data_IF_614336103812
#
_entry.id   IF_614336103812
#
_cell.length_a   1.000
_cell.length_b   1.000
_cell.length_c   1.000
_cell.angle_alpha   90.00
_cell.angle_beta   90.00
_cell.angle_gamma   90.00
#
_symmetry.space_group_name_H-M   'P 1'
#
loop_
_entity.id
_entity.type
_entity.pdbx_description
1 polymer ?
#
# COMPACT_ATOMS: atom_id res chain seq x y z
N UNK A 1 -14.23 -11.49 -53.96
CA UNK A 1 -14.86 -10.76 -53.09
C UNK A 1 -13.72 -10.20 -52.25
N UNK A 2 -13.00 -9.46 -51.66
CA UNK A 2 -11.93 -8.99 -51.07
C UNK A 2 -12.10 -8.95 -49.26
N UNK A 3 -11.84 -10.16 -48.51
CA UNK A 3 -11.76 -10.00 -47.05
C UNK A 3 -10.81 -9.33 -46.43
N UNK A 4 -9.62 -8.88 -47.45
CA UNK A 4 -8.90 -8.03 -47.04
C UNK A 4 -8.61 -7.10 -45.80
N UNK A 5 -9.55 -6.42 -46.16
CA UNK A 5 -9.95 -4.97 -46.05
C UNK A 5 -10.03 -4.42 -44.69
N UNK A 6 -10.27 -5.50 -43.29
CA UNK A 6 -10.51 -5.31 -42.41
C UNK A 6 -9.73 -5.72 -41.35
N UNK A 7 -8.69 -5.66 -41.27
CA UNK A 7 -7.22 -5.71 -40.23
C UNK A 7 -7.03 -3.90 -39.74
N UNK A 8 -7.97 -3.20 -39.82
CA UNK A 8 -7.68 -2.00 -38.86
C UNK A 8 -7.07 -2.18 -37.77
N UNK A 9 -5.52 -1.62 -37.87
CA UNK A 9 -4.14 -2.37 -36.86
C UNK A 9 -4.84 -1.03 -35.63
N UNK A 10 -5.54 -1.22 -34.41
CA UNK A 10 -5.82 -0.46 -33.34
C UNK A 10 -4.44 0.27 -33.23
N UNK A 11 -4.61 1.56 -33.13
CA UNK A 11 -2.98 1.83 -32.34
C UNK A 11 -2.60 1.48 -31.07
N UNK A 12 -1.08 0.80 -31.17
CA UNK A 12 -0.86 0.55 -29.54
C UNK A 12 -1.37 0.91 -28.51
N UNK A 13 -1.10 2.34 -28.42
CA UNK A 13 -1.38 2.96 -27.43
C UNK A 13 -3.00 3.70 -27.12
N UNK A 14 -3.73 3.04 -28.07
CA UNK A 14 -5.41 3.04 -27.79
C UNK A 14 -5.51 2.23 -26.90
N UNK A 15 -5.00 1.03 -26.81
CA UNK A 15 -5.30 -0.49 -25.95
C UNK A 15 -4.38 -0.70 -24.88
N UNK A 16 -3.57 0.50 -24.14
CA UNK A 16 -2.99 0.63 -23.43
C UNK A 16 -4.22 1.47 -22.10
N UNK A 17 -4.58 2.78 -22.70
CA UNK A 17 -5.37 3.53 -22.02
C UNK A 17 -6.81 2.52 -21.88
N UNK A 18 -7.32 1.78 -22.50
CA UNK A 18 -8.03 0.65 -22.17
C UNK A 18 -8.09 -0.04 -21.12
N UNK A 19 -6.99 -0.98 -21.28
CA UNK A 19 -6.92 -1.50 -20.39
C UNK A 19 -5.99 -1.14 -18.42
N UNK A 20 -5.83 0.35 -18.27
CA UNK A 20 -5.70 1.23 -17.37
C UNK A 20 -7.49 1.50 -16.79
N UNK A 21 -7.96 2.22 -18.18
CA UNK A 21 -9.72 2.35 -17.58
C UNK A 21 -9.88 1.34 -17.07
N UNK A 22 -9.88 -0.31 -17.75
CA UNK A 22 -10.18 -1.58 -17.32
C UNK A 22 -9.99 -1.89 -15.84
N UNK A 23 -8.67 -1.41 -15.77
CA UNK A 23 -8.17 -1.63 -13.86
C UNK A 23 -8.52 -0.71 -13.25
N UNK A 24 -8.54 0.43 -13.63
CA UNK A 24 -9.05 1.37 -12.68
C UNK A 24 -10.43 0.68 -12.05
N UNK A 25 -11.25 0.75 -13.18
CA UNK A 25 -12.89 0.65 -12.89
C UNK A 25 -13.10 -0.81 -12.04
N UNK A 26 -12.21 -1.16 -12.52
CA UNK A 26 -12.35 -2.79 -11.05
C UNK A 26 -11.74 -2.26 -9.58
N UNK A 27 -10.46 -1.56 -9.87
CA UNK A 27 -10.27 -1.16 -8.10
C UNK A 27 -10.82 -0.17 -7.58
N UNK A 28 -11.45 0.46 -8.04
CA UNK A 28 -12.21 2.18 -7.81
C UNK A 28 -12.42 1.94 -6.28
N UNK A 29 -13.80 1.14 -6.22
CA UNK A 29 -14.78 0.72 -5.25
C UNK A 29 -13.69 0.98 -3.73
N UNK A 30 -12.71 -0.14 -3.68
CA UNK A 30 -11.61 -0.41 -2.98
C UNK A 30 -10.61 0.56 -2.71
N UNK A 31 -10.30 1.27 -3.78
CA UNK A 31 -9.70 2.34 -3.36
C UNK A 31 -10.62 3.51 -2.93
N UNK A 32 -11.29 4.05 -3.06
CA UNK A 32 -12.27 5.03 -1.94
C UNK A 32 -12.64 4.65 -1.16
N UNK A 33 -12.89 3.47 -0.67
CA UNK A 33 -13.07 2.64 0.41
C UNK A 33 -11.56 2.77 1.06
N UNK A 34 -10.63 2.69 0.92
CA UNK A 34 -8.98 2.19 1.88
C UNK A 34 -8.72 3.75 1.41
N UNK A 35 -9.04 4.59 0.77
CA UNK A 35 -8.82 6.25 1.38
C UNK A 35 -9.59 6.84 1.93
N UNK A 36 -11.50 6.59 1.85
CA UNK A 36 -11.82 7.37 2.64
C UNK A 36 -11.27 6.34 4.70
N UNK A 37 -11.65 4.83 5.00
CA UNK A 37 -10.97 4.77 5.64
C UNK A 37 -9.81 5.37 6.57
N UNK A 38 -8.50 5.86 5.47
CA UNK A 38 -7.34 6.24 5.92
C UNK A 38 -7.76 7.85 6.72
N UNK A 39 -8.26 8.23 5.87
CA UNK A 39 -8.45 9.67 6.10
C UNK A 39 -9.24 9.77 6.72
N UNK A 40 -10.19 9.21 7.52
CA UNK A 40 -10.84 9.31 8.65
C UNK A 40 -10.30 8.36 9.81
N UNK A 41 -9.21 7.40 9.93
CA UNK A 41 -8.19 7.39 10.27
C UNK A 41 -7.61 8.45 10.97
N UNK A 42 -6.35 9.26 9.98
CA UNK A 42 -5.69 10.24 10.44
C UNK A 42 -6.44 11.73 11.30
N UNK A 43 -7.91 11.65 10.03
CA UNK A 43 -8.63 12.86 10.63
C UNK A 43 -8.85 12.62 12.61
N UNK A 44 -9.43 11.49 12.69
CA UNK A 44 -9.69 10.83 13.93
C UNK A 44 -8.17 11.26 15.09
N UNK A 45 -7.56 10.49 14.54
CA UNK A 45 -6.11 10.44 15.25
C UNK A 45 -5.48 11.97 15.41
N UNK A 46 -5.76 13.10 14.43
CA UNK A 46 -4.60 14.28 14.87
C UNK A 46 -5.34 15.12 15.12
N UNK A 47 -7.12 14.76 15.28
CA UNK A 47 -7.94 15.62 15.76
C UNK A 47 -8.31 15.63 17.31
N UNK A 48 -8.45 13.83 17.57
CA UNK A 48 -8.37 13.70 19.27
C UNK A 48 -6.77 13.72 19.88
N UNK A 49 -5.74 14.43 19.50
CA UNK A 49 -4.20 14.75 19.69
C UNK A 49 -4.43 15.23 21.18
N UNK A 50 -4.94 15.96 21.34
CA UNK A 50 -5.23 17.10 22.09
C UNK A 50 -5.42 16.39 23.45
N UNK A 51 -6.62 16.07 23.53
CA UNK A 51 -7.37 15.08 24.66
C UNK A 51 -6.61 13.83 24.88
N UNK A 52 -5.73 13.20 24.20
CA UNK A 52 -5.07 12.06 24.33
C UNK A 52 -3.53 12.60 25.46
N UNK A 53 -2.95 13.72 24.71
CA UNK A 53 -2.04 14.23 25.13
C UNK A 53 -2.38 14.54 26.78
N UNK A 54 -3.20 15.41 26.90
CA UNK A 54 -3.28 15.67 28.03
C UNK A 54 -3.87 14.60 29.01
N UNK A 55 -4.35 13.53 29.00
CA UNK A 55 -4.39 12.49 29.65
C UNK A 55 -2.88 11.49 29.69
N UNK A 56 -2.20 11.45 28.95
CA UNK A 56 -0.67 11.08 29.23
C UNK A 56 0.00 12.48 30.12
N UNK A 57 -0.44 13.50 30.44
CA UNK A 57 0.22 14.02 30.91
C UNK A 57 -0.03 14.16 32.37
N UNK A 58 -1.36 13.31 32.44
CA UNK A 58 -1.93 13.10 34.06
C UNK A 58 -1.36 11.89 34.38
N UNK A 59 -1.50 11.14 33.80
CA UNK A 59 -1.12 9.46 34.23
C UNK A 59 0.22 9.39 33.53
N UNK A 60 1.10 9.90 33.16
CA UNK A 60 2.45 9.99 33.15
C UNK A 60 3.69 11.22 32.86
N UNK A 61 3.21 11.65 33.93
CA UNK A 61 4.32 12.90 34.53
C UNK A 61 5.83 13.13 33.92
N UNK A 62 6.61 12.20 34.22
CA UNK A 62 7.57 12.19 33.99
C UNK A 62 7.99 11.60 32.57
N UNK A 63 7.23 11.04 31.66
CA UNK A 63 7.33 11.15 30.46
C UNK A 63 6.57 11.92 29.33
N UNK A 64 7.10 12.97 29.14
CA UNK A 64 5.57 13.99 28.64
C UNK A 64 6.51 13.53 27.20
N UNK A 65 5.32 13.04 26.39
CA UNK A 65 5.45 12.75 25.27
C UNK A 65 4.67 13.90 24.02
N UNK A 66 5.65 14.72 23.50
CA UNK A 66 5.95 15.87 22.26
C UNK A 66 4.66 15.59 21.40
N UNK A 67 3.88 16.65 20.54
CA UNK A 67 2.99 16.56 19.91
C UNK A 67 4.14 15.33 18.57
N UNK A 68 4.38 15.85 17.90
CA UNK A 68 4.96 15.12 17.14
C UNK A 68 5.16 13.25 17.14
N UNK A 69 5.83 13.48 18.75
CA UNK A 69 5.61 11.70 18.93
C UNK A 69 5.03 11.04 19.28
N UNK A 70 3.79 11.87 20.20
CA UNK A 70 2.40 11.07 19.59
C UNK A 70 1.91 10.95 17.76
N UNK A 71 1.76 11.53 17.42
CA UNK A 71 1.39 11.52 15.71
C UNK A 71 2.65 10.60 15.29
N UNK A 72 4.20 10.13 15.71
CA UNK A 72 4.57 9.27 15.04
C UNK A 72 4.02 7.84 15.39
N UNK A 73 4.43 8.31 16.93
CA UNK A 73 3.74 6.27 17.61
C UNK A 73 2.22 6.26 16.79
N UNK A 74 1.35 6.70 17.36
CA UNK A 74 -0.11 6.47 16.70
C UNK A 74 -0.42 5.84 15.24
N UNK A 75 0.09 6.79 14.44
CA UNK A 75 0.15 6.83 13.22
C UNK A 75 1.10 6.24 12.18
N UNK A 76 2.15 6.54 12.59
CA UNK A 76 3.15 6.01 11.74
C UNK A 76 3.72 4.22 12.32
N UNK A 77 3.95 4.41 13.50
CA UNK A 77 4.45 3.45 14.10
C UNK A 77 3.23 1.92 14.32
N UNK A 78 1.74 2.70 14.40
CA UNK A 78 0.82 1.36 14.51
C UNK A 78 -0.21 1.35 13.69
N UNK A 79 -1.35 2.31 14.29
CA UNK A 79 -2.13 2.11 13.60
C UNK A 79 -2.87 2.49 11.49
N UNK A 80 -2.06 3.60 11.66
CA UNK A 80 -2.80 3.84 9.87
C UNK A 80 -1.19 3.02 9.23
N UNK A 81 -0.24 2.70 9.78
CA UNK A 81 0.75 1.67 8.84
C UNK A 81 0.72 0.39 8.93
N UNK A 82 -0.47 -0.01 10.07
CA UNK A 82 -1.27 -1.49 9.82
C UNK A 82 -2.94 -1.22 9.46
N UNK A 83 -3.56 -0.36 9.07
CA UNK A 83 -4.39 -0.19 8.22
C UNK A 83 -4.00 0.48 6.82
N UNK A 84 -3.19 0.84 6.61
CA UNK A 84 -2.40 0.71 5.20
C UNK A 84 -1.90 -0.31 4.72
N UNK A 85 -1.48 -1.07 5.41
CA UNK A 85 -0.68 -2.31 4.90
C UNK A 85 -2.17 -3.53 4.09
N UNK A 86 -3.39 -3.12 5.01
CA UNK A 86 -4.52 -4.19 4.52
C UNK A 86 -4.95 -3.39 3.52
N UNK A 87 -5.02 -2.35 3.46
CA UNK A 87 -5.53 -1.29 2.14
C UNK A 87 -4.45 -1.52 1.20
N UNK A 88 -3.47 -1.80 1.19
CA UNK A 88 -2.45 -1.65 -0.11
C UNK A 88 -2.47 -3.38 -0.33
N UNK A 89 -2.46 -4.09 0.82
CA UNK A 89 -2.77 -5.56 0.12
C UNK A 89 -4.27 -5.83 -0.58
N UNK A 90 -5.03 -5.11 -0.22
CA UNK A 90 -6.41 -5.14 -0.83
C UNK A 90 -6.53 -4.92 -2.22
N UNK A 91 -5.97 -3.88 -2.79
CA UNK A 91 -5.22 -3.20 -3.51
C UNK A 91 -4.96 -4.39 -4.69
N UNK A 92 -4.04 -4.85 -3.94
CA UNK A 92 -2.92 -5.90 -4.93
C UNK A 92 -4.07 -6.75 -5.27
N UNK A 93 -5.01 -7.37 -4.98
CA UNK A 93 -5.80 -8.69 -4.77
C UNK A 93 -6.78 -8.20 -5.94
N UNK A 94 -6.46 -9.21 -6.80
CA UNK A 94 -7.87 -8.73 -8.09
C UNK A 94 -7.18 -9.64 -9.44
N UNK A 95 -7.02 -10.94 -9.50
CA UNK A 95 -6.03 -11.66 -10.62
C UNK A 95 -7.50 -11.93 -11.59
N UNK A 96 -6.85 -12.31 -12.71
CA UNK A 96 -7.61 -13.12 -13.52
C UNK A 96 -8.58 -14.35 -13.26
N UNK A 97 -8.10 -14.42 -11.52
CA UNK A 97 -9.36 -15.52 -10.90
C UNK A 97 -10.16 -14.71 -10.65
N UNK A 98 -10.80 -13.68 -10.59
CA UNK A 98 -12.01 -12.79 -10.22
C UNK A 98 -12.67 -12.95 -11.20
N UNK A 99 -12.24 -12.61 -12.40
CA UNK A 99 -12.75 -12.40 -13.61
C UNK A 99 -13.26 -13.64 -14.01
N UNK A 100 -12.71 -14.65 -13.60
CA UNK A 100 -12.94 -16.59 -13.59
C UNK A 100 -14.31 -16.64 -13.23
N UNK A 101 -14.16 -16.74 -11.40
CA UNK A 101 -15.27 -16.48 -10.88
C UNK A 101 -16.83 -15.95 -11.21
N UNK A 102 -16.43 -14.22 -11.99
CA UNK A 102 -17.56 -13.96 -12.54
C UNK A 102 -18.27 -13.85 -13.66
N UNK A 103 -17.32 -15.19 -14.94
CA UNK A 103 -17.28 -15.55 -15.89
C UNK A 103 -17.18 -14.76 -17.08
N UNK A 104 -16.55 -13.46 -16.73
CA UNK A 104 -16.35 -12.48 -17.54
C UNK A 104 -14.48 -12.95 -18.34
N UNK A 105 -14.29 -13.84 -17.31
CA UNK A 105 -12.59 -14.38 -18.27
C UNK A 105 -12.24 -14.75 -19.93
N UNK A 106 -13.59 -15.21 -20.11
CA UNK A 106 -13.56 -15.74 -21.41
C UNK A 106 -13.83 -14.55 -22.33
N UNK A 107 -14.28 -13.45 -21.57
CA UNK A 107 -14.18 -12.19 -22.63
C UNK A 107 -12.66 -11.52 -23.09
N UNK A 108 -12.30 -11.61 -21.57
CA UNK A 108 -11.07 -11.17 -21.53
C UNK A 108 -9.72 -11.58 -21.81
N UNK A 109 -9.96 -12.84 -22.01
CA UNK A 109 -8.79 -14.06 -22.46
C UNK A 109 -9.35 -13.91 -24.19
N UNK A 110 -10.48 -13.15 -24.79
CA UNK A 110 -10.42 -13.14 -26.19
C UNK A 110 -9.69 -12.11 -27.24
N UNK A 111 -9.44 -11.20 -25.45
CA UNK A 111 -8.74 -9.68 -26.08
C UNK A 111 -7.51 -9.96 -26.88
N UNK A 112 -6.83 -9.71 -27.70
CA UNK A 112 -5.37 -9.66 -28.66
C UNK A 112 -4.42 -9.23 -27.56
N UNK A 113 -4.57 -9.23 -26.12
CA UNK A 113 -3.48 -8.72 -25.78
C UNK A 113 -2.50 -9.93 -24.67
N UNK A 114 -1.49 -9.76 -24.48
CA UNK A 114 -0.58 -10.57 -23.93
C UNK A 114 -1.05 -10.65 -22.41
N UNK A 115 -0.96 -11.95 -21.34
CA UNK A 115 -1.30 -11.78 -20.19
C UNK A 115 -0.32 -11.10 -19.03
N UNK A 116 0.97 -11.25 -19.80
CA UNK A 116 2.18 -10.17 -19.07
C UNK A 116 1.62 -8.75 -19.25
N UNK A 117 0.80 -8.54 -20.32
CA UNK A 117 0.60 -6.81 -20.46
C UNK A 117 -0.70 -6.51 -19.23
N UNK A 118 -1.71 -7.73 -19.17
CA UNK A 118 -2.48 -7.37 -18.23
C UNK A 118 -2.27 -7.20 -17.17
N UNK A 119 -1.48 -7.98 -16.22
CA UNK A 119 -1.16 -8.13 -15.23
C UNK A 119 -0.14 -7.00 -14.78
N UNK A 120 1.38 -6.55 -15.48
CA UNK A 120 1.73 -5.12 -15.84
C UNK A 120 1.00 -4.31 -15.33
N UNK A 121 -0.20 -3.71 -16.15
CA UNK A 121 -1.11 -2.37 -15.94
C UNK A 121 -2.06 -2.70 -14.89
N UNK A 122 -1.87 -3.91 -14.14
CA UNK A 122 -3.05 -4.28 -13.20
C UNK A 122 -2.00 -3.35 -11.74
N UNK A 123 -0.62 -4.14 -11.98
CA UNK A 123 0.08 -3.96 -10.72
C UNK A 123 0.74 -2.51 -11.05
N UNK A 124 0.88 -1.66 -11.91
CA UNK A 124 1.20 -0.49 -12.05
C UNK A 124 -0.26 0.61 -11.58
N UNK A 125 -1.23 0.10 -11.76
CA UNK A 125 -2.82 0.88 -11.25
C UNK A 125 -2.49 0.61 -9.64
N UNK A 126 -2.20 -0.62 -9.07
CA UNK A 126 -2.17 -0.69 -7.94
C UNK A 126 -1.49 0.19 -7.02
N UNK A 127 -0.49 -0.10 -7.83
CA UNK A 127 0.99 0.52 -6.88
C UNK A 127 0.50 2.45 -7.39
N UNK A 128 0.57 2.93 -7.75
CA UNK A 128 -0.45 4.23 -7.76
C UNK A 128 -1.22 4.67 -7.14
N UNK A 129 -2.57 3.97 -6.80
CA UNK A 129 -3.31 4.03 -5.88
C UNK A 129 -2.67 3.68 -4.35
N UNK A 130 -1.52 2.63 -4.07
CA UNK A 130 -1.10 2.83 -2.80
C UNK A 130 -0.28 4.11 -2.58
N UNK A 131 0.61 4.55 -3.58
CA UNK A 131 1.07 5.83 -3.18
C UNK A 131 0.11 6.94 -2.91
N UNK A 132 -1.06 7.23 -3.50
CA UNK A 132 -2.41 8.07 -3.00
C UNK A 132 -2.31 8.17 -1.80
N UNK A 133 -3.48 6.65 -1.43
CA UNK A 133 -3.75 6.30 0.12
C UNK A 133 -3.04 6.28 0.87
N UNK A 134 -1.38 6.32 0.84
CA UNK A 134 -0.50 6.68 1.88
C UNK A 134 -0.05 8.58 1.79
N UNK A 135 0.28 9.16 0.90
CA UNK A 135 0.33 10.62 0.70
C UNK A 135 -0.46 11.56 1.16
N UNK A 136 -2.01 11.33 0.31
CA UNK A 136 -2.91 11.84 1.00
C UNK A 136 -3.30 12.20 1.76
N UNK A 137 -3.77 11.17 2.94
CA UNK A 137 -3.72 11.43 4.22
C UNK A 137 -2.61 11.65 5.21
N UNK A 138 -1.57 11.36 4.62
CA UNK A 138 -0.38 12.25 5.08
C UNK A 138 -0.26 14.18 4.80
N UNK A 139 -0.86 13.90 3.73
CA UNK A 139 -0.34 15.19 3.65
C UNK A 139 -1.75 16.44 4.36
N UNK A 140 -2.70 15.81 4.93
CA UNK A 140 -3.60 16.42 5.37
C UNK A 140 -3.08 16.68 7.34
N UNK A 141 -1.98 15.77 7.40
CA UNK A 141 -2.02 15.64 8.99
C UNK A 141 -1.78 17.15 9.35
N UNK A 142 -0.77 18.22 8.65
CA UNK A 142 0.23 19.21 8.97
C UNK A 142 -1.46 20.19 9.30
N UNK A 143 -2.46 19.72 8.14
CA UNK A 143 -3.96 20.94 8.46
C UNK A 143 -4.53 20.50 9.43
N UNK A 144 -4.59 19.13 9.92
CA UNK A 144 -5.80 18.93 10.88
C UNK A 144 -4.55 19.36 11.81
N UNK A 145 -3.56 19.30 12.74
CA UNK A 145 -2.74 19.86 13.51
C UNK A 145 -2.90 21.41 13.59
N UNK A 146 -2.76 22.18 12.41
CA UNK A 146 -3.29 23.45 12.59
C UNK A 146 -4.50 23.96 12.72
N UNK A 147 -5.29 23.15 12.92
CA UNK A 147 -7.45 23.35 13.40
C UNK A 147 -7.15 22.94 15.06
N UNK A 148 -6.08 22.44 15.64
CA UNK A 148 -5.66 22.00 17.16
C UNK A 148 -4.44 23.15 17.74
N UNK A 149 -4.15 23.83 17.08
CA UNK A 149 -2.94 24.77 17.56
C UNK A 149 -2.08 24.42 17.05
N UNK A 150 -1.38 22.98 16.83
CA UNK A 150 0.25 22.45 16.90
C UNK A 150 0.19 23.00 15.27
N UNK A 151 1.58 22.70 15.54
CA UNK A 151 2.55 22.94 14.11
C UNK A 151 3.06 21.32 13.86
N UNK A 152 3.04 20.89 12.34
CA UNK A 152 3.93 19.19 12.14
C UNK A 152 4.29 19.87 10.83
N UNK A 153 5.40 19.67 10.40
CA UNK A 153 6.09 20.09 9.25
C UNK A 153 5.63 19.23 8.08
N UNK A 154 4.93 19.60 6.66
CA UNK A 154 4.67 19.47 6.18
C UNK A 154 5.80 17.97 5.05
N UNK A 155 7.15 18.62 5.15
CA UNK A 155 7.91 18.19 4.38
C UNK A 155 8.16 16.54 4.93
N UNK A 156 8.05 16.81 6.76
CA UNK A 156 7.85 15.45 7.59
C UNK A 156 7.00 14.44 6.99
N UNK A 157 5.39 15.18 7.40
CA UNK A 157 4.55 14.06 6.32
C UNK A 157 4.84 13.79 5.37
N UNK A 158 5.15 14.39 4.01
CA UNK A 158 5.40 13.80 2.98
C UNK A 158 6.34 12.69 3.00
N UNK A 159 7.49 13.03 3.38
CA UNK A 159 8.53 11.89 3.30
C UNK A 159 8.13 10.95 4.37
N UNK A 160 7.66 10.62 5.74
CA UNK A 160 6.72 9.75 6.32
C UNK A 160 5.97 8.91 5.21
N UNK A 161 4.88 10.03 4.53
CA UNK A 161 4.04 8.77 3.18
C UNK A 161 5.17 8.47 2.45
N UNK A 162 6.59 8.61 1.75
CA UNK A 162 6.73 8.24 0.87
C UNK A 162 7.70 7.04 1.22
N UNK A 163 7.66 7.17 2.66
CA UNK A 163 9.09 6.11 3.31
C UNK A 163 7.74 4.55 3.69
N UNK A 164 6.62 5.17 3.69
CA UNK A 164 5.60 4.25 4.04
C UNK A 164 5.02 3.45 2.48
N UNK A 165 4.84 4.32 1.71
CA UNK A 165 4.46 4.22 0.24
C UNK A 165 5.70 2.77 -0.21
N UNK A 166 7.02 3.55 -0.21
CA UNK A 166 8.38 2.73 -0.78
C UNK A 166 8.55 1.32 -0.09
N UNK A 167 8.59 1.23 1.22
CA UNK A 167 9.16 0.41 2.15
C UNK A 167 7.31 -0.73 1.89
N UNK A 168 6.28 0.08 2.04
CA UNK A 168 5.17 -1.13 1.91
C UNK A 168 4.95 -1.54 0.24
N UNK A 169 5.34 -1.24 -0.71
CA UNK A 169 5.46 -1.76 -1.90
C UNK A 169 5.10 -2.87 -1.81
N UNK A 170 6.06 -4.07 -1.10
CA UNK A 170 6.46 -5.24 -0.89
C UNK A 170 5.31 -6.15 -1.22
N UNK A 171 4.59 -5.25 0.55
CA UNK A 171 2.78 -6.17 0.88
C UNK A 171 2.16 -5.82 -0.67
N UNK A 172 1.74 -4.92 -1.20
CA UNK A 172 1.10 -5.21 -2.51
C UNK A 172 1.85 -6.25 -3.96
N UNK A 173 3.14 -5.99 -3.69
CA UNK A 173 3.54 -7.29 -4.82
C UNK A 173 3.31 -8.45 -4.07
N UNK A 174 3.37 -9.19 -3.11
CA UNK A 174 3.08 -10.30 -2.01
C UNK A 174 1.67 -10.29 -2.21
N UNK A 175 0.71 -9.52 -2.71
CA UNK A 175 -0.83 -9.61 -2.46
C UNK A 175 -0.86 -10.09 -3.89
N UNK A 176 -0.03 -9.50 -5.11
CA UNK A 176 -0.20 -10.20 -6.21
C UNK A 176 0.38 -11.14 -6.65
N UNK A 177 1.28 -11.95 -5.92
CA UNK A 177 2.03 -13.54 -5.89
C UNK A 177 0.70 -14.42 -5.47
N UNK A 178 0.38 -13.64 -4.59
CA UNK A 178 -0.56 -14.55 -3.54
C UNK A 178 -2.13 -15.17 -4.58
N UNK A 179 -2.73 -13.48 -5.02
CA UNK A 179 -3.57 -13.61 -6.15
C UNK A 179 -3.16 -14.68 -7.16
N UNK A 180 -2.16 -14.83 -7.70
CA UNK A 180 -1.78 -15.75 -8.70
C UNK A 180 -1.40 -16.90 -8.47
N UNK A 181 -1.45 -17.47 -7.12
CA UNK A 181 -1.28 -18.90 -6.58
C UNK A 181 -2.18 -19.47 -6.22
N UNK A 182 -3.16 -18.48 -5.59
CA UNK A 182 -4.84 -19.20 -5.34
C UNK A 182 -6.04 -18.60 -5.65
N UNK A 183 -6.59 -19.34 -6.18
CA UNK A 183 -7.76 -19.19 -6.99
C UNK A 183 -9.09 -18.67 -6.27
N UNK A 184 -8.96 -18.22 -4.98
CA UNK A 184 -10.16 -17.80 -4.69
C UNK A 184 -9.51 -16.20 -3.76
N UNK A 185 -10.04 -15.59 -4.00
CA UNK A 185 -10.08 -14.04 -3.85
C UNK A 185 -9.84 -13.89 -1.99
N UNK A 186 -11.36 -14.30 -1.52
CA UNK A 186 -11.03 -14.58 0.31
C UNK A 186 -9.99 -15.35 0.62
N UNK A 187 -9.33 -16.46 -0.17
CA UNK A 187 -8.43 -17.53 0.63
C UNK A 187 -7.30 -16.63 0.10
N UNK A 188 -6.97 -16.12 -0.57
CA UNK A 188 -6.00 -14.96 -0.75
C UNK A 188 -5.26 -14.17 0.30
N UNK A 189 -6.45 -13.31 0.43
CA UNK A 189 -6.80 -12.43 1.23
C UNK A 189 -6.48 -12.64 2.78
N UNK A 190 -7.34 -13.78 3.21
CA UNK A 190 -7.39 -14.46 4.68
C UNK A 190 -5.96 -14.82 4.95
N UNK A 191 -5.41 -15.82 4.42
CA UNK A 191 -3.94 -15.92 4.24
C UNK A 191 -2.75 -14.85 4.12
N UNK A 192 -3.08 -14.00 3.58
CA UNK A 192 -2.41 -13.10 3.36
C UNK A 192 -1.80 -12.22 4.25
N UNK A 193 -3.02 -11.68 5.11
CA UNK A 193 -3.68 -10.98 6.60
C UNK A 193 -2.91 -11.83 7.45
N UNK A 194 -3.22 -13.49 7.74
CA UNK A 194 -2.44 -14.05 8.30
C UNK A 194 -1.44 -13.86 8.45
N UNK A 195 -0.42 -14.20 7.27
CA UNK A 195 0.83 -14.45 6.60
C UNK A 195 1.74 -13.33 7.15
N UNK A 196 0.75 -11.77 7.28
CA UNK A 196 1.23 -10.21 7.46
C UNK A 196 1.43 -10.34 9.25
N UNK A 197 0.03 -10.73 9.49
CA UNK A 197 0.39 -10.58 11.36
C UNK A 197 1.07 -11.55 11.81
N UNK A 198 1.24 -12.95 11.34
CA UNK A 198 2.40 -14.12 12.20
C UNK A 198 3.84 -13.14 12.14
N UNK A 199 4.24 -12.24 10.66
CA UNK A 199 5.32 -11.26 10.40
C UNK A 199 5.35 -10.46 11.75
N UNK A 200 4.53 -9.43 11.33
CA UNK A 200 4.82 -8.68 12.56
C UNK A 200 4.68 -8.87 14.32
N UNK A 201 3.76 -9.79 14.48
CA UNK A 201 4.18 -10.41 15.95
C UNK A 201 5.93 -11.24 16.01
N UNK A 202 5.91 -11.80 15.38
CA UNK A 202 7.62 -11.99 15.02
C UNK A 202 8.80 -11.92 14.78
N UNK A 203 8.46 -10.22 14.33
CA UNK A 203 9.24 -9.36 14.03
C UNK A 203 9.42 -8.65 15.65
N UNK A 204 8.15 -8.25 15.97
CA UNK A 204 7.73 -7.18 17.41
C UNK A 204 8.51 -8.64 18.55
N UNK A 205 7.95 -10.13 18.32
CA UNK A 205 8.34 -10.61 19.97
C UNK A 205 10.36 -11.08 19.98
N UNK A 206 10.29 -11.28 18.87
CA UNK A 206 12.02 -11.43 18.70
C UNK A 206 12.76 -9.88 18.58
N UNK A 207 14.18 -10.12 19.28
CA UNK A 207 14.93 -8.89 19.26
C UNK A 207 15.81 -8.96 17.82
N UNK A 208 15.16 -9.32 16.59
CA UNK A 208 15.28 -9.20 15.11
C UNK A 208 14.95 -7.77 14.31
N UNK A 209 14.73 -6.94 15.50
CA UNK A 209 14.90 -5.48 15.04
C UNK A 209 15.25 -5.07 13.99
N UNK A 210 16.60 -5.57 13.59
CA UNK A 210 17.51 -5.17 12.63
C UNK A 210 16.91 -5.06 11.05
N UNK A 211 16.08 -5.77 10.81
CA UNK A 211 15.66 -6.10 9.46
C UNK A 211 13.95 -6.13 9.34
N UNK A 212 13.62 -5.19 10.27
CA UNK A 212 12.15 -5.13 10.41
C UNK A 212 11.51 -4.31 9.04
N UNK A 213 10.71 -4.71 8.24
CA UNK A 213 9.80 -3.60 7.19
C UNK A 213 9.04 -2.93 7.63
N UNK A 214 8.50 -2.86 9.07
CA UNK A 214 7.27 -2.74 9.54
C UNK A 214 8.50 -1.12 10.37
N UNK A 215 9.58 -1.41 10.46
CA UNK A 215 10.67 -0.27 11.97
C UNK A 215 10.70 0.56 10.33
N UNK A 216 11.17 -0.06 8.82
CA UNK A 216 11.58 0.75 7.56
C UNK A 216 10.74 1.33 7.38
N UNK A 217 8.75 1.03 7.48
CA UNK A 217 7.91 1.93 7.12
C UNK A 217 7.43 2.76 8.08
N UNK A 218 7.92 2.59 9.40
CA UNK A 218 7.79 3.72 10.35
C UNK A 218 8.90 4.57 10.77
N UNK A 219 10.00 4.56 9.95
CA UNK A 219 11.28 4.90 9.90
C UNK A 219 11.93 4.83 11.51
N UNK A 220 11.52 3.87 12.44
CA UNK A 220 12.09 4.05 13.50
C UNK A 220 13.27 3.99 14.44
N UNK A 221 14.42 3.65 13.31
CA UNK A 221 15.68 3.83 13.53
C UNK A 221 16.37 4.83 12.76
N UNK A 222 15.81 6.10 12.29
CA UNK A 222 16.21 7.07 11.56
C UNK A 222 15.65 8.23 12.33
N UNK A 223 14.73 8.42 13.43
CA UNK A 223 14.24 9.23 14.32
C UNK A 223 14.87 10.00 15.24
N UNK A 224 14.80 11.52 14.91
CA UNK A 224 15.41 11.52 16.73
C UNK A 224 14.48 11.42 17.62
N UNK A 225 15.42 11.25 18.93
CA UNK A 225 14.99 10.66 19.90
C UNK A 225 13.89 11.93 20.66
N UNK A 226 14.12 13.04 20.49
CA UNK A 226 13.63 14.09 21.40
C UNK A 226 13.11 14.97 20.50
N UNK A 227 12.93 14.99 19.17
CA UNK A 227 11.46 15.31 18.25
C UNK A 227 10.64 14.65 17.28
N UNK A 228 11.00 13.32 17.24
CA UNK A 228 10.06 12.34 16.53
C UNK A 228 10.47 12.41 14.99
N UNK A 229 11.41 13.23 15.05
CA UNK A 229 10.95 13.59 12.98
C UNK A 229 12.73 12.81 12.63
N UNK A 230 11.69 12.46 11.56
CA UNK A 230 13.02 11.34 10.54
C UNK A 230 14.36 12.84 10.34
N UNK A 231 15.66 11.98 11.05
CA UNK A 231 17.18 12.63 10.61
C UNK A 231 17.59 12.53 9.66
N UNK A 232 17.20 10.67 9.09
CA UNK A 232 17.98 10.40 7.77
C UNK A 232 16.99 9.34 7.17
N UNK A 233 17.28 8.97 6.16
CA UNK A 233 16.64 8.57 4.75
C UNK A 233 17.50 7.08 4.94
N UNK A 234 16.42 5.71 4.79
CA UNK A 234 17.04 4.15 5.12
C UNK A 234 17.09 4.18 3.83
N UNK A 235 18.25 4.88 3.01
CA UNK A 235 18.55 4.24 1.58
C UNK A 235 18.55 2.79 1.46
N UNK A 236 19.38 1.92 2.58
CA UNK A 236 19.79 0.41 1.83
C UNK A 236 18.63 -0.15 2.16
N UNK A 237 17.59 0.15 2.98
CA UNK A 237 16.37 -0.64 3.67
C UNK A 237 15.27 -0.47 2.13
N UNK A 238 15.60 0.68 1.82
CA UNK A 238 14.09 0.83 0.56
C UNK A 238 14.98 0.01 -0.58
N UNK A 239 16.27 0.10 -0.91
CA UNK A 239 16.29 -0.43 -1.77
C UNK A 239 16.41 -1.94 -2.15
N UNK A 240 16.20 -2.47 -1.01
CA UNK A 240 16.03 -4.01 -0.45
C UNK A 240 14.42 -4.31 -0.63
N UNK A 241 13.97 -3.17 -0.19
CA UNK A 241 12.27 -3.47 -0.35
C UNK A 241 12.04 -3.16 -1.28
N UNK A 242 12.14 -1.95 -2.35
CA UNK A 242 12.43 -2.07 -3.88
C UNK A 242 12.77 -3.54 -4.39
N UNK A 243 13.83 -4.11 -4.47
CA UNK A 243 13.99 -5.45 -4.84
C UNK A 243 13.56 -6.61 -4.27
N UNK A 244 13.37 -6.65 -3.43
CA UNK A 244 11.63 -7.79 -3.14
C UNK A 244 10.83 -7.65 -3.88
N UNK A 245 10.14 -6.31 -3.67
CA UNK A 245 8.65 -6.10 -4.11
C UNK A 245 8.61 -6.09 -6.05
N UNK A 246 10.26 -5.85 -6.38
CA UNK A 246 10.10 -6.23 -7.86
C UNK A 246 10.88 -8.03 -7.99
N UNK A 247 11.13 -8.85 -7.36
CA UNK A 247 10.98 -10.30 -7.27
C UNK A 247 9.95 -10.84 -6.98
N UNK A 248 8.82 -10.57 -6.21
CA UNK A 248 7.53 -10.48 -5.94
C UNK A 248 6.74 -10.61 -7.02
N UNK A 249 6.73 -9.59 -7.67
CA UNK A 249 6.46 -9.09 -8.94
C UNK A 249 6.56 -10.22 -10.13
N UNK A 250 7.63 -10.16 -10.28
CA UNK A 250 8.34 -10.98 -11.75
C UNK A 250 7.78 -12.27 -11.49
N UNK A 251 8.14 -13.18 -9.98
CA UNK A 251 7.35 -14.15 -9.88
C UNK A 251 5.97 -14.60 -10.30
N UNK A 252 5.13 -13.39 -9.61
CA UNK A 252 3.83 -13.39 -9.96
C UNK A 252 3.52 -13.64 -11.47
N UNK A 253 4.08 -12.66 -12.36
CA UNK A 253 4.08 -12.52 -13.69
C UNK A 253 4.69 -14.26 -14.40
N UNK A 254 5.62 -14.91 -13.71
CA UNK A 254 6.29 -15.74 -14.15
C UNK A 254 5.10 -16.80 -14.24
N UNK A 255 4.24 -17.45 -12.60
CA UNK A 255 3.46 -17.92 -12.58
C UNK A 255 2.18 -18.21 -12.70
N UNK A 256 1.76 -16.93 -13.58
CA UNK A 256 0.82 -16.27 -14.38
C UNK A 256 0.68 -16.55 -15.70
N UNK A 257 1.86 -17.02 -16.15
CA UNK A 257 2.28 -16.89 -17.85
C UNK A 257 2.24 -18.87 -18.05
N UNK A 258 2.90 -19.50 -16.51
CA UNK A 258 3.25 -20.63 -17.02
C UNK A 258 1.79 -21.60 -16.79
N UNK A 259 1.17 -21.02 -15.92
CA UNK A 259 -0.53 -21.45 -15.72
C UNK A 259 -1.10 -21.53 -16.75
N UNK A 260 -1.56 -23.05 -17.54
CA UNK A 260 -2.52 -23.29 -18.94
C UNK A 260 -4.30 -22.81 -18.49
N UNK A 261 -5.18 -22.09 -18.67
CA UNK A 261 -6.18 -21.76 -18.57
C UNK A 261 -7.09 -22.37 -19.50
#
# INVERSE_FOLDING_TARGET
MNTDAYSARIPRSASWRALVWKAWRESRNRYFASLGLLLVLVGYTVLSGPLFLAGIAINHPDEPLTYSGYIWVSLFDFYFQGFWIACAFLLGLGGIWRERSTGVATFTLSLPVTRKRLVLTRAAVAIVEAFVISLVPCLLIPLFSAMNGYRYPLAQSFIFGLLLAIAGLVFVCFSFLLSSLFDGEYTAFILGICAIAIAFFAFKARSIHRWSIFDLMSGARHIDPSTHLLKSLPWAGLSISLLISFLLLSTSIQITRSRNF
#
